data_IF_778569023568
#
_entry.id   IF_778569023568
#
_cell.length_a   1.000
_cell.length_b   1.000
_cell.length_c   1.000
_cell.angle_alpha   90.00
_cell.angle_beta   90.00
_cell.angle_gamma   90.00
#
_symmetry.space_group_name_H-M   'P 1'
#
loop_
_entity.id
_entity.type
_entity.pdbx_description
1 polymer ?
#
# COMPACT_ATOMS: atom_id res chain seq x y z
N UNK A 1 12.78 -25.12 -16.30
CA UNK A 1 11.81 -25.01 -15.91
C UNK A 1 11.16 -23.41 -15.79
N UNK A 2 9.80 -23.15 -16.23
CA UNK A 2 9.52 -21.61 -16.23
C UNK A 2 9.80 -20.82 -15.24
N UNK A 3 10.30 -19.64 -15.29
CA UNK A 3 10.83 -19.09 -14.02
C UNK A 3 9.26 -18.48 -13.80
N UNK A 4 9.53 -18.41 -12.55
CA UNK A 4 7.83 -18.14 -11.54
C UNK A 4 8.36 -16.52 -11.72
N UNK A 5 6.76 -16.19 -12.25
CA UNK A 5 6.38 -14.18 -12.39
C UNK A 5 6.94 -13.73 -10.88
N UNK A 6 7.39 -12.66 -10.83
CA UNK A 6 7.37 -11.77 -9.41
C UNK A 6 6.45 -12.21 -8.85
N UNK A 7 5.06 -12.17 -9.04
CA UNK A 7 4.55 -12.12 -8.03
C UNK A 7 4.40 -13.53 -7.33
N UNK A 8 4.26 -14.54 -7.67
CA UNK A 8 4.46 -15.68 -7.31
C UNK A 8 5.82 -15.94 -6.58
N UNK A 9 6.68 -15.21 -6.55
CA UNK A 9 7.73 -15.54 -6.13
C UNK A 9 7.51 -14.54 -4.24
N UNK A 10 7.03 -13.71 -4.69
CA UNK A 10 6.06 -12.27 -3.60
C UNK A 10 5.42 -13.36 -2.72
N UNK A 11 4.39 -14.22 -3.43
CA UNK A 11 3.44 -14.79 -2.97
C UNK A 11 4.28 -15.63 -1.71
N UNK A 12 4.69 -17.02 -2.67
CA UNK A 12 5.87 -18.08 -1.75
C UNK A 12 6.50 -17.47 -0.42
N UNK A 13 7.31 -16.25 -0.38
CA UNK A 13 8.22 -15.75 0.59
C UNK A 13 7.24 -15.40 1.78
N UNK A 14 5.85 -14.79 1.35
CA UNK A 14 4.92 -14.29 2.09
C UNK A 14 4.33 -15.45 3.02
N UNK A 15 3.90 -16.80 1.88
CA UNK A 15 3.15 -18.09 2.55
C UNK A 15 4.55 -18.44 3.91
N UNK A 16 5.74 -18.61 3.40
CA UNK A 16 6.75 -18.76 3.77
C UNK A 16 6.98 -18.18 5.50
N UNK A 17 7.27 -16.59 5.39
CA UNK A 17 6.55 -16.43 6.35
C UNK A 17 6.08 -16.00 7.58
N UNK A 18 4.34 -16.24 6.53
CA UNK A 18 3.32 -16.34 7.60
C UNK A 18 3.11 -18.28 8.30
N UNK A 19 3.67 -18.78 8.12
CA UNK A 19 4.16 -20.12 8.44
C UNK A 19 5.10 -19.83 9.91
N UNK A 20 6.13 -19.34 9.38
CA UNK A 20 7.37 -19.19 10.30
C UNK A 20 6.31 -18.04 11.87
N UNK A 21 5.65 -16.97 11.78
CA UNK A 21 4.86 -17.00 12.34
C UNK A 21 3.86 -16.97 13.27
N UNK A 22 3.23 -18.32 12.46
CA UNK A 22 1.94 -19.20 13.32
C UNK A 22 3.04 -20.40 14.17
N UNK A 23 4.07 -20.37 13.71
CA UNK A 23 4.98 -21.42 14.97
C UNK A 23 5.12 -21.05 16.00
N UNK A 24 4.76 -19.37 16.43
CA UNK A 24 5.13 -18.98 17.77
C UNK A 24 3.61 -18.67 18.24
N UNK A 25 2.33 -19.15 17.84
CA UNK A 25 1.14 -18.98 18.11
C UNK A 25 0.55 -19.94 18.78
N UNK A 26 -0.49 -19.87 19.15
CA UNK A 26 -1.59 -21.00 19.39
C UNK A 26 -2.01 -21.58 17.89
N UNK A 27 -2.12 -23.47 18.34
CA UNK A 27 -2.29 -23.97 17.17
C UNK A 27 -3.65 -23.68 16.53
N UNK A 28 -4.62 -23.21 16.70
CA UNK A 28 -5.62 -23.07 16.38
C UNK A 28 -5.78 -21.93 15.35
N UNK A 29 -4.84 -20.79 15.76
CA UNK A 29 -4.51 -19.50 14.57
C UNK A 29 -4.67 -20.09 12.98
N UNK A 30 -3.90 -21.45 13.08
CA UNK A 30 -3.57 -22.07 11.47
C UNK A 30 -4.63 -22.07 11.13
N UNK A 31 -6.17 -22.60 11.85
CA UNK A 31 -7.02 -22.91 11.05
C UNK A 31 -7.75 -21.69 10.90
N UNK A 32 -7.95 -21.14 11.49
CA UNK A 32 -8.23 -19.11 11.35
C UNK A 32 -7.47 -18.86 9.39
N UNK A 33 -6.03 -19.50 9.58
CA UNK A 33 -5.70 -18.06 8.19
C UNK A 33 -5.68 -19.30 7.24
N UNK A 34 -6.10 -20.92 7.51
CA UNK A 34 -6.45 -21.52 6.43
C UNK A 34 -8.38 -20.86 5.39
N UNK A 35 -8.72 -20.39 6.78
CA UNK A 35 -10.22 -20.15 6.45
C UNK A 35 -10.10 -18.90 5.78
N UNK A 36 -9.58 -17.58 6.08
CA UNK A 36 -9.50 -16.71 5.26
C UNK A 36 -8.51 -16.18 4.28
N UNK A 37 -8.02 -17.64 3.57
CA UNK A 37 -7.31 -17.46 2.68
C UNK A 37 -7.83 -17.19 1.37
N UNK A 38 -9.18 -17.86 1.07
CA UNK A 38 -9.81 -17.59 -0.17
C UNK A 38 -10.69 -15.70 -0.42
N UNK A 39 -10.13 -15.22 0.69
CA UNK A 39 -10.94 -13.74 0.79
C UNK A 39 -9.95 -12.55 1.14
N UNK A 40 -8.55 -12.84 1.38
CA UNK A 40 -7.42 -12.22 1.63
C UNK A 40 -6.28 -12.39 1.06
N UNK A 41 -5.75 -11.36 0.89
CA UNK A 41 -3.84 -11.01 0.42
C UNK A 41 -3.12 -11.83 1.56
N UNK A 42 -2.07 -12.46 0.85
CA UNK A 42 -1.07 -12.82 1.85
C UNK A 42 -0.45 -12.15 2.45
N UNK A 43 -0.13 -10.70 2.37
CA UNK A 43 0.01 -9.44 2.92
C UNK A 43 -0.74 -9.24 3.84
N UNK A 44 -2.06 -8.95 3.51
CA UNK A 44 -3.47 -9.37 4.98
C UNK A 44 -3.35 -10.13 5.81
N UNK A 45 -2.92 -11.35 5.49
CA UNK A 45 -2.77 -12.58 6.33
C UNK A 45 -1.53 -12.32 6.97
N UNK A 46 -0.40 -11.76 6.84
CA UNK A 46 0.55 -11.42 7.41
C UNK A 46 0.42 -10.46 8.45
N UNK A 47 -0.50 -9.08 7.86
CA UNK A 47 -0.42 -8.23 9.06
C UNK A 47 -1.47 -8.74 10.08
N UNK A 48 -2.31 -9.58 9.71
CA UNK A 48 -3.24 -9.94 10.84
C UNK A 48 -2.42 -10.91 11.79
N UNK A 49 -1.36 -12.01 11.34
CA UNK A 49 -0.70 -12.85 12.02
C UNK A 49 0.41 -12.04 13.06
N UNK A 50 0.94 -10.38 12.36
CA UNK A 50 1.53 -9.51 13.76
C UNK A 50 0.64 -9.14 14.76
N UNK A 51 -0.43 -9.12 14.12
CA UNK A 51 -1.25 -8.24 15.14
C UNK A 51 -1.68 -9.55 16.43
N UNK A 52 -2.14 -10.29 15.62
CA UNK A 52 -2.40 -11.54 16.36
C UNK A 52 -1.31 -12.06 17.49
N UNK A 53 -0.04 -11.82 17.22
CA UNK A 53 0.99 -12.71 17.65
C UNK A 53 1.26 -11.19 18.90
N UNK A 54 0.89 -9.67 18.72
CA UNK A 54 0.83 -8.77 19.88
C UNK A 54 -0.50 -8.94 20.92
N UNK A 55 -1.56 -9.33 20.16
CA UNK A 55 -2.48 -9.55 21.09
C UNK A 55 -2.35 -10.99 22.30
N UNK A 56 -1.70 -11.80 21.91
CA UNK A 56 -1.59 -13.21 22.48
C UNK A 56 -0.36 -12.84 23.19
N UNK A 57 0.91 -11.73 23.17
CA UNK A 57 1.82 -11.80 23.93
C UNK A 57 1.35 -10.57 25.22
N UNK A 58 0.19 -9.84 25.15
CA UNK A 58 -0.26 -9.04 25.66
C UNK A 58 -1.20 -10.39 26.58
N UNK A 59 -1.59 -10.78 26.12
CA UNK A 59 -2.60 -11.83 27.50
C UNK A 59 -1.13 -12.57 28.16
N UNK A 60 -0.69 -12.74 27.37
CA UNK A 60 0.45 -13.97 28.60
C UNK A 60 1.13 -13.19 29.59
N UNK A 61 1.34 -11.67 29.15
CA UNK A 61 2.33 -10.95 30.11
C UNK A 61 1.33 -10.37 30.64
N UNK A 62 0.03 -9.63 30.78
CA UNK A 62 -1.14 -8.75 31.43
C UNK A 62 -1.87 -9.74 32.23
N UNK A 63 -2.04 -11.06 31.30
CA UNK A 63 -3.44 -11.99 32.38
C UNK A 63 -2.61 -13.55 32.42
N UNK A 64 -1.71 -13.68 33.25
CA UNK A 64 -0.97 -15.25 32.55
C UNK A 64 -1.87 -16.23 33.42
N UNK A 65 -2.89 -15.34 34.33
CA UNK A 65 -3.70 -16.27 34.99
C UNK A 65 -5.17 -16.95 33.92
N UNK A 66 -4.92 -16.46 32.39
CA UNK A 66 -5.72 -16.78 31.51
C UNK A 66 -6.01 -18.16 30.81
N UNK A 67 -4.61 -18.47 31.17
CA UNK A 67 -4.40 -19.94 31.01
C UNK A 67 -2.68 -20.01 31.09
N UNK A 68 -2.51 -21.13 31.37
CA UNK A 68 -1.33 -21.64 32.07
C UNK A 68 -0.51 -22.14 30.73
N UNK A 69 0.77 -22.07 31.21
CA UNK A 69 1.55 -23.06 29.94
C UNK A 69 1.60 -22.16 28.83
N UNK A 70 2.65 -22.45 27.64
CA UNK A 70 3.03 -21.75 26.60
C UNK A 70 1.79 -21.74 25.90
N UNK A 71 1.89 -20.15 24.54
CA UNK A 71 0.97 -20.21 23.18
C UNK A 71 0.84 -21.77 22.91
N UNK A 72 1.84 -22.29 22.75
CA UNK A 72 1.36 -23.65 21.69
C UNK A 72 0.45 -24.70 22.46
N UNK A 73 0.59 -24.70 23.63
CA UNK A 73 -0.70 -25.15 24.42
C UNK A 73 -2.47 -24.90 24.24
N UNK A 74 -1.78 -23.66 24.16
CA UNK A 74 -3.84 -22.74 25.00
C UNK A 74 -4.37 -23.32 23.86
N UNK A 75 -5.90 -23.88 24.15
CA UNK A 75 -6.76 -24.08 23.67
C UNK A 75 -7.65 -23.09 22.86
N UNK A 76 -8.18 -22.81 22.03
CA UNK A 76 -9.55 -21.93 21.42
C UNK A 76 -10.57 -21.53 22.46
N UNK A 77 -10.87 -22.26 23.76
CA UNK A 77 -11.86 -21.97 24.36
C UNK A 77 -11.12 -20.86 25.38
N UNK A 78 -9.64 -20.32 25.83
CA UNK A 78 -9.32 -19.45 25.90
C UNK A 78 -9.67 -18.08 25.73
N UNK A 79 -10.73 -17.95 24.74
CA UNK A 79 -11.14 -16.68 24.37
C UNK A 79 -12.38 -16.16 24.82
N UNK A 80 -12.97 -17.38 25.22
CA UNK A 80 -14.33 -17.01 25.91
C UNK A 80 -13.81 -16.69 27.25
N UNK A 81 -12.75 -17.04 28.00
CA UNK A 81 -12.12 -16.46 29.11
C UNK A 81 -11.84 -14.84 29.14
N UNK A 82 -11.43 -14.49 27.75
CA UNK A 82 -10.96 -12.86 27.51
C UNK A 82 -12.35 -12.19 27.64
N UNK A 83 -12.38 -10.93 28.92
CA UNK A 83 -13.43 -10.41 29.05
C UNK A 83 -13.61 -8.81 28.28
N UNK A 84 -14.41 -8.00 27.90
CA UNK A 84 -14.65 -6.93 27.11
C UNK A 84 -13.55 -6.13 27.47
N UNK A 85 -13.26 -6.07 29.15
CA UNK A 85 -12.38 -5.19 29.77
C UNK A 85 -11.50 -5.03 29.49
N UNK A 86 -10.71 -6.20 29.38
CA UNK A 86 -9.51 -7.00 28.90
C UNK A 86 -9.02 -6.54 27.68
N UNK A 87 -9.92 -6.53 27.03
CA UNK A 87 -9.82 -6.11 25.17
C UNK A 87 -10.32 -4.84 25.09
N UNK A 88 -10.25 -3.83 26.11
CA UNK A 88 -10.38 -2.40 26.52
C UNK A 88 -8.84 -2.26 27.07
N UNK A 89 -8.71 -2.63 27.95
CA UNK A 89 -7.02 -2.32 28.26
C UNK A 89 -5.91 -3.12 26.73
N UNK A 90 -6.56 -3.96 26.74
CA UNK A 90 -5.47 -4.40 24.63
C UNK A 90 -5.45 -2.93 24.48
N UNK A 91 -6.82 -2.09 23.31
CA UNK A 91 -6.55 -1.31 23.24
C UNK A 91 -5.72 0.15 23.52
N UNK A 92 -5.96 0.13 24.86
CA UNK A 92 -5.05 0.97 25.41
C UNK A 92 -3.58 0.74 25.84
N UNK A 93 -2.83 -0.49 25.21
CA UNK A 93 -2.03 -1.31 25.37
C UNK A 93 -0.99 -0.56 24.22
N UNK A 94 -2.10 -0.97 23.16
CA UNK A 94 -1.66 -0.56 21.82
C UNK A 94 -1.11 0.65 21.58
N UNK A 95 -1.53 1.88 22.49
CA UNK A 95 -1.08 3.00 22.16
C UNK A 95 0.74 3.49 22.50
N UNK A 96 0.89 2.57 23.39
CA UNK A 96 2.47 2.07 23.92
C UNK A 96 2.55 1.14 24.34
N UNK A 97 3.35 0.69 23.71
CA UNK A 97 4.15 -1.08 24.00
C UNK A 97 5.35 -1.37 23.46
N UNK A 98 6.13 -2.24 24.44
CA UNK A 98 7.40 -2.99 23.85
C UNK A 98 7.30 -4.56 23.38
N UNK A 99 7.77 -4.06 22.56
CA UNK A 99 7.77 -5.83 21.93
C UNK A 99 8.65 -6.70 22.79
N UNK A 100 8.66 -8.31 21.92
CA UNK A 100 9.83 -9.03 22.75
C UNK A 100 11.05 -8.76 22.54
N UNK A 101 11.70 -7.88 21.86
CA UNK A 101 12.69 -7.53 21.53
C UNK A 101 13.49 -6.20 22.48
N UNK A 102 12.41 -5.89 23.61
CA UNK A 102 12.47 -4.73 24.42
C UNK A 102 12.35 -2.73 23.00
N UNK A 103 11.96 -3.29 22.39
CA UNK A 103 11.33 -2.26 21.22
C UNK A 103 10.21 -1.86 21.71
N UNK A 104 10.29 -0.17 21.34
CA UNK A 104 8.96 0.49 22.00
C UNK A 104 8.23 0.94 20.63
N UNK A 105 6.81 0.80 20.40
CA UNK A 105 6.25 0.39 19.78
C UNK A 105 4.89 2.05 20.38
N UNK A 106 4.96 2.78 19.04
CA UNK A 106 3.83 3.37 19.06
C UNK A 106 2.60 3.16 17.89
N UNK A 107 1.26 3.54 18.35
CA UNK A 107 0.16 2.91 17.22
C UNK A 107 -0.98 4.59 17.59
N UNK A 108 -0.86 5.12 16.10
CA UNK A 108 -1.80 6.10 15.67
C UNK A 108 -3.25 5.42 15.86
N UNK A 109 -3.97 6.09 15.12
CA UNK A 109 -5.39 5.50 15.22
C UNK A 109 -5.64 4.49 14.51
N UNK A 110 -4.98 4.69 13.34
CA UNK A 110 -5.36 4.05 12.05
C UNK A 110 -4.74 2.66 12.67
N UNK A 111 -3.56 2.60 13.01
CA UNK A 111 -2.96 1.51 13.50
C UNK A 111 -3.96 0.46 14.57
N UNK A 112 -4.46 0.95 15.79
CA UNK A 112 -5.80 0.51 16.51
C UNK A 112 -6.21 0.55 15.99
N UNK A 113 -7.20 0.68 14.64
CA UNK A 113 -8.20 0.55 14.54
C UNK A 113 -8.11 -1.06 13.48
N UNK A 114 -7.21 -0.90 12.79
CA UNK A 114 -6.01 -2.35 11.91
C UNK A 114 -6.22 -3.50 12.72
N UNK A 115 -5.66 -3.04 14.20
CA UNK A 115 -5.70 -4.15 14.69
C UNK A 115 -6.83 -4.76 15.89
N UNK A 116 -7.48 -3.77 15.77
CA UNK A 116 -9.19 -3.97 16.52
C UNK A 116 -10.07 -5.15 15.36
N UNK A 117 -9.69 -4.64 13.99
CA UNK A 117 -10.59 -5.19 12.78
C UNK A 117 -10.33 -6.57 12.88
N UNK A 118 -8.44 -6.76 12.95
CA UNK A 118 -8.39 -7.99 13.05
C UNK A 118 -8.58 -8.78 13.19
N UNK A 119 -8.46 -8.24 15.14
CA UNK A 119 -9.20 -9.35 16.36
C UNK A 119 -10.40 -9.49 16.41
N UNK A 120 -11.29 -8.49 15.57
CA UNK A 120 -12.85 -8.70 15.78
C UNK A 120 -12.96 -9.50 14.44
N UNK A 121 -12.20 -10.36 13.38
CA UNK A 121 -11.96 -11.12 12.10
C UNK A 121 -12.03 -12.90 12.98
N UNK A 122 -11.41 -12.38 13.88
CA UNK A 122 -10.66 -13.69 14.33
C UNK A 122 -11.87 -14.02 15.17
N UNK A 123 -12.17 -13.41 16.00
CA UNK A 123 -13.06 -13.87 17.22
C UNK A 123 -14.46 -14.23 16.13
N UNK A 124 -14.73 -13.46 15.49
CA UNK A 124 -16.16 -13.77 14.26
C UNK A 124 -15.67 -14.81 13.73
N UNK A 125 -14.85 -15.52 13.38
CA UNK A 125 -14.50 -16.34 12.50
C UNK A 125 -14.55 -17.92 13.58
N UNK A 126 -14.27 -17.79 14.93
CA UNK A 126 -14.50 -18.70 15.65
C UNK A 126 -16.08 -18.53 16.24
N UNK A 127 -16.62 -18.06 16.21
CA UNK A 127 -17.77 -17.75 17.11
C UNK A 127 -18.53 -18.93 15.78
N UNK A 128 -18.23 -17.99 14.88
CA UNK A 128 -19.33 -18.49 13.50
C UNK A 128 -19.10 -20.48 12.84
N UNK A 129 -17.77 -20.66 13.76
CA UNK A 129 -17.60 -22.05 13.56
C UNK A 129 -17.88 -22.72 14.97
N UNK A 130 -18.66 -22.16 15.67
CA UNK A 130 -19.42 -22.66 17.16
C UNK A 130 -17.94 -22.95 18.45
N UNK A 131 -16.81 -22.50 17.72
CA UNK A 131 -15.80 -22.89 18.24
C UNK A 131 -15.21 -22.45 19.85
N UNK A 132 -16.02 -20.89 20.29
CA UNK A 132 -16.46 -20.38 20.90
C UNK A 132 -17.91 -19.76 21.16
N UNK A 133 -17.85 -19.43 22.68
CA UNK A 133 -19.40 -19.38 23.19
C UNK A 133 -19.90 -17.72 22.70
N UNK A 134 -19.04 -17.01 23.16
CA UNK A 134 -18.94 -15.82 22.89
C UNK A 134 -18.11 -14.94 22.04
N UNK A 135 -18.71 -14.12 21.53
CA UNK A 135 -17.86 -12.93 20.18
C UNK A 135 -17.42 -11.82 20.85
N UNK A 136 -16.78 -11.45 22.09
CA UNK A 136 -16.24 -10.59 22.93
C UNK A 136 -15.92 -9.13 22.32
N UNK A 137 -15.22 -10.20 21.44
CA UNK A 137 -14.51 -8.40 20.29
C UNK A 137 -15.76 -7.87 19.91
N UNK A 138 -16.74 -8.53 19.24
CA UNK A 138 -17.34 -7.60 18.52
C UNK A 138 -18.67 -6.41 19.47
N UNK A 139 -18.24 -6.20 20.15
CA UNK A 139 -18.93 -5.33 21.58
C UNK A 139 -17.61 -4.04 21.66
N UNK A 140 -16.36 -4.34 21.35
CA UNK A 140 -15.92 -3.05 21.27
C UNK A 140 -16.22 -1.83 20.16
N UNK A 141 -15.90 -0.71 21.28
CA UNK A 141 -15.89 0.53 19.77
C UNK A 141 -14.88 0.39 19.41
N UNK A 142 -14.85 0.94 17.56
CA UNK A 142 -14.27 1.30 17.33
C UNK A 142 -13.15 2.91 17.18
N UNK A 143 -11.93 2.90 17.30
CA UNK A 143 -11.53 4.65 17.29
C UNK A 143 -12.59 5.45 16.54
N UNK A 144 -12.76 6.67 16.40
CA UNK A 144 -13.33 7.45 15.53
C UNK A 144 -12.39 7.93 14.73
N UNK A 145 -12.40 7.60 12.87
CA UNK A 145 -11.49 7.88 12.56
C UNK A 145 -11.58 9.70 12.25
N UNK A 146 -10.44 10.62 12.20
CA UNK A 146 -10.70 11.58 11.90
C UNK A 146 -9.84 11.24 10.20
N UNK A 147 -10.60 12.48 9.58
CA UNK A 147 -10.97 12.58 8.08
C UNK A 147 -9.72 13.97 8.02
N UNK A 148 -8.72 13.33 7.22
CA UNK A 148 -7.67 14.26 7.01
C UNK A 148 -7.54 15.21 5.61
N UNK A 149 -7.54 16.46 4.97
CA UNK A 149 -7.64 16.64 4.11
C UNK A 149 -6.30 16.28 3.10
N UNK A 150 -6.54 15.79 1.60
CA UNK A 150 -5.75 14.63 0.91
C UNK A 150 -4.89 15.90 0.24
N UNK A 151 -3.61 15.55 0.63
CA UNK A 151 -2.35 15.74 0.36
C UNK A 151 -2.35 15.28 -1.28
N UNK A 152 -2.05 16.38 -1.50
CA UNK A 152 -1.75 16.08 -3.51
C UNK A 152 -0.74 17.30 -3.95
N UNK A 153 -0.04 16.62 -4.88
CA UNK A 153 0.82 17.94 -6.08
C UNK A 153 0.05 18.81 -6.79
N UNK A 154 0.28 19.72 -6.71
CA UNK A 154 -0.41 20.99 -7.82
C UNK A 154 0.41 20.71 -8.74
N UNK A 155 0.08 21.38 -10.13
CA UNK A 155 1.04 21.42 -11.36
C UNK A 155 2.11 21.98 -11.16
N UNK A 156 2.13 22.87 -10.34
CA UNK A 156 3.52 23.74 -10.34
C UNK A 156 4.90 23.14 -9.39
N UNK A 157 4.44 22.32 -8.82
CA UNK A 157 4.43 21.12 -7.81
C UNK A 157 5.25 19.91 -8.69
N UNK A 158 4.24 19.51 -9.06
CA UNK A 158 4.56 18.32 -10.38
C UNK A 158 5.88 18.92 -11.50
N UNK A 159 6.14 19.86 -11.95
CA UNK A 159 6.91 20.71 -12.75
C UNK A 159 8.22 20.36 -11.44
N UNK A 160 8.47 21.25 -10.87
CA UNK A 160 9.34 21.47 -10.05
C UNK A 160 10.11 19.99 -9.49
N UNK A 161 9.14 19.33 -8.98
CA UNK A 161 9.18 17.36 -8.62
C UNK A 161 10.33 17.22 -10.03
N UNK A 162 9.89 17.21 -10.90
CA UNK A 162 10.69 16.77 -12.34
C UNK A 162 12.13 17.52 -12.66
N UNK A 163 11.61 18.34 -12.72
CA UNK A 163 13.10 19.31 -12.72
C UNK A 163 14.07 19.17 -11.16
N UNK A 164 14.03 19.18 -10.25
CA UNK A 164 14.56 17.95 -8.84
C UNK A 164 14.96 16.75 -9.34
N UNK A 165 14.78 16.50 -10.35
CA UNK A 165 15.15 14.87 -11.01
C UNK A 165 15.88 15.16 -11.84
N UNK A 166 15.73 16.12 -12.71
CA UNK A 166 16.58 16.49 -14.06
C UNK A 166 18.05 17.16 -13.64
N UNK A 167 17.93 18.07 -12.75
CA UNK A 167 19.24 18.48 -11.96
C UNK A 167 19.62 18.14 -10.81
N UNK A 168 19.21 17.68 -10.17
CA UNK A 168 19.62 17.70 -8.55
C UNK A 168 20.00 18.71 -7.83
N UNK A 169 19.47 19.73 -8.54
CA UNK A 169 20.21 21.32 -7.16
C UNK A 169 20.13 21.01 -5.73
N UNK A 170 18.70 20.49 -5.17
CA UNK A 170 18.30 20.58 -3.80
C UNK A 170 18.53 19.07 -3.23
N UNK A 171 19.68 18.58 -3.61
CA UNK A 171 20.35 17.24 -3.39
C UNK A 171 21.17 17.07 -2.55
N UNK A 172 21.24 16.47 -1.49
CA UNK A 172 22.42 16.49 -0.14
C UNK A 172 23.89 15.85 -1.14
N UNK A 173 24.83 16.66 -0.39
CA UNK A 173 26.31 15.97 -1.34
C UNK A 173 25.85 14.71 -1.19
N UNK A 174 26.25 13.74 -0.36
CA UNK A 174 25.53 11.71 -0.39
C UNK A 174 24.55 11.94 -1.18
N UNK A 175 23.40 12.71 -1.57
CA UNK A 175 22.54 11.81 -3.11
C UNK A 175 22.84 12.63 -4.37
N UNK A 176 24.06 13.71 -4.07
CA UNK A 176 24.67 13.79 -5.71
C UNK A 176 25.26 13.19 -5.82
N UNK A 177 26.27 12.31 -5.30
CA UNK A 177 27.14 10.94 -5.70
C UNK A 177 26.63 10.06 -6.25
N UNK A 178 25.16 9.99 -5.83
CA UNK A 178 24.54 9.04 -6.75
C UNK A 178 23.25 9.16 -7.63
N UNK A 179 23.34 10.59 -7.75
CA UNK A 179 21.94 11.19 -8.63
C UNK A 179 22.72 10.83 -10.00
N UNK A 180 23.96 11.10 -10.71
CA UNK A 180 24.10 10.74 -11.90
C UNK A 180 24.03 9.50 -12.39
N UNK A 181 24.11 8.56 -11.43
CA UNK A 181 23.86 7.00 -11.86
C UNK A 181 22.38 6.80 -12.06
N UNK A 182 21.43 7.32 -11.51
CA UNK A 182 20.21 6.91 -11.14
C UNK A 182 18.95 7.85 -11.68
N UNK A 183 19.29 9.13 -12.49
CA UNK A 183 18.10 9.88 -12.23
C UNK A 183 17.36 9.90 -13.83
N UNK A 184 17.66 9.50 -14.69
CA UNK A 184 16.97 8.43 -15.77
C UNK A 184 16.06 7.88 -15.33
N UNK A 185 16.53 6.43 -14.64
CA UNK A 185 16.12 5.24 -13.98
C UNK A 185 14.73 6.35 -13.02
N UNK A 186 15.34 6.95 -12.53
CA UNK A 186 14.47 7.71 -10.96
C UNK A 186 13.28 8.46 -11.64
N UNK A 187 13.50 9.42 -13.01
CA UNK A 187 12.92 10.16 -13.75
C UNK A 187 11.91 9.55 -14.72
N UNK A 188 11.99 8.28 -15.01
CA UNK A 188 10.94 6.89 -15.66
C UNK A 188 10.00 7.12 -14.45
N UNK A 189 10.78 6.38 -13.15
CA UNK A 189 9.21 6.22 -12.34
C UNK A 189 9.24 7.21 -11.62
N UNK A 190 8.95 8.21 -11.81
CA UNK A 190 8.23 9.12 -11.44
C UNK A 190 7.31 9.95 -12.58
N UNK A 191 7.81 10.13 -13.52
CA UNK A 191 7.10 10.87 -14.53
C UNK A 191 5.96 9.33 -14.84
N UNK A 192 6.57 8.00 -14.57
CA UNK A 192 5.32 6.91 -15.14
C UNK A 192 4.19 6.84 -14.01
N UNK A 193 4.36 6.96 -12.80
CA UNK A 193 3.91 7.64 -11.45
C UNK A 193 2.53 8.25 -11.40
N UNK A 194 3.39 9.81 -12.13
CA UNK A 194 2.47 10.85 -12.26
C UNK A 194 1.77 10.81 -13.30
N UNK A 195 1.98 10.21 -14.58
CA UNK A 195 1.25 10.12 -15.56
C UNK A 195 0.51 8.75 -15.84
N UNK A 196 0.17 7.88 -14.99
CA UNK A 196 -0.59 6.43 -15.19
C UNK A 196 -1.18 6.62 -13.72
N UNK A 197 -1.04 7.31 -12.89
CA UNK A 197 -1.64 6.71 -11.47
C UNK A 197 -1.17 4.92 -10.92
N UNK A 198 -0.69 4.52 -11.52
CA UNK A 198 -0.30 3.34 -11.71
C UNK A 198 0.17 2.71 -9.55
N UNK A 199 -0.06 1.81 -8.82
CA UNK A 199 0.06 1.64 -7.65
C UNK A 199 1.78 1.08 -7.58
N UNK A 200 2.48 1.30 -6.59
CA UNK A 200 4.19 1.41 -6.67
C UNK A 200 4.50 -0.27 -6.51
N UNK A 201 3.59 -1.23 -6.40
CA UNK A 201 3.48 -2.62 -6.37
C UNK A 201 3.34 -3.09 -8.09
N UNK A 202 2.93 -2.29 -8.29
CA UNK A 202 2.19 -2.56 -10.10
C UNK A 202 3.63 -2.14 -10.40
N UNK A 203 4.20 -0.75 -10.36
CA UNK A 203 4.94 0.16 -11.11
C UNK A 203 6.49 -1.16 -10.89
N UNK A 204 6.73 -1.44 -9.66
CA UNK A 204 7.95 -2.25 -9.46
C UNK A 204 8.27 -3.95 -9.75
N UNK A 205 6.51 -4.07 -10.41
CA UNK A 205 6.25 -5.74 -10.67
C UNK A 205 6.50 -5.61 -12.63
N UNK A 206 6.51 -4.26 -12.67
CA UNK A 206 6.53 -4.35 -14.55
C UNK A 206 8.09 -4.98 -14.70
N UNK A 207 7.92 -5.70 -15.79
CA UNK A 207 8.58 -6.53 -16.95
C UNK A 207 8.85 -5.53 -18.34
N UNK A 208 9.58 -5.82 -18.60
CA UNK A 208 10.25 -4.60 -19.67
C UNK A 208 9.11 -5.20 -20.69
N UNK A 209 8.90 -6.85 -21.05
CA UNK A 209 7.72 -7.46 -22.40
C UNK A 209 6.56 -6.82 -21.95
N UNK A 210 5.71 -5.86 -20.70
CA UNK A 210 4.88 -5.31 -20.45
C UNK A 210 4.51 -4.30 -20.77
N UNK A 211 5.81 -3.71 -21.69
CA UNK A 211 5.66 -2.43 -22.60
C UNK A 211 4.98 -2.88 -23.70
N UNK A 212 4.34 -1.66 -24.16
CA UNK A 212 4.04 -1.86 -25.52
C UNK A 212 3.79 -0.22 -25.99
N UNK A 213 4.70 0.07 -26.95
CA UNK A 213 4.90 1.25 -27.81
C UNK A 213 4.44 1.52 -29.09
N UNK A 214 4.33 0.73 -29.36
CA UNK A 214 3.49 1.10 -30.83
C UNK A 214 1.99 1.49 -30.11
N UNK A 215 1.25 1.18 -29.27
CA UNK A 215 0.26 1.42 -28.81
C UNK A 215 0.10 2.30 -27.81
N UNK A 216 1.60 2.24 -27.12
CA UNK A 216 1.76 3.65 -26.07
C UNK A 216 0.93 2.35 -24.39
N UNK A 217 1.01 1.48 -24.64
CA UNK A 217 0.37 0.56 -23.90
C UNK A 217 1.14 -0.04 -22.59
N UNK A 218 1.20 -0.43 -21.19
CA UNK A 218 1.18 -1.30 -20.54
C UNK A 218 0.24 -1.79 -20.12
N UNK A 219 0.75 -3.60 -19.85
CA UNK A 219 0.27 -4.40 -18.95
C UNK A 219 0.57 -4.62 -17.47
N UNK A 220 -0.73 -4.49 -16.78
CA UNK A 220 -0.11 -4.05 -15.34
C UNK A 220 -0.84 -5.70 -14.40
N UNK A 221 -0.33 -6.28 -13.34
CA UNK A 221 -1.26 -7.15 -13.15
C UNK A 221 -2.02 -6.36 -11.62
N UNK A 222 -3.04 -6.13 -11.12
CA UNK A 222 -3.40 -6.08 -10.02
C UNK A 222 -3.93 -6.92 -9.13
N UNK A 223 -4.12 -5.96 -8.09
CA UNK A 223 -4.53 -6.86 -6.79
C UNK A 223 -5.71 -7.65 -6.88
N UNK A 224 -5.54 -9.25 -6.79
CA UNK A 224 -6.91 -10.39 -7.38
C UNK A 224 -6.07 -10.83 -8.11
N UNK A 225 -5.36 -10.52 -9.05
CA UNK A 225 -4.56 -11.44 -10.16
C UNK A 225 -5.44 -10.81 -11.37
N UNK A 226 -5.73 -9.83 -11.77
CA UNK A 226 -6.87 -9.10 -12.98
C UNK A 226 -5.63 -8.60 -13.35
N UNK A 227 -5.69 -9.15 -14.82
CA UNK A 227 -4.61 -8.27 -15.69
C UNK A 227 -5.62 -7.33 -16.35
N UNK A 228 -4.70 -5.69 -16.62
CA UNK A 228 -5.77 -4.82 -17.37
C UNK A 228 -4.13 -4.15 -17.72
N UNK A 229 -4.77 -3.37 -19.24
CA UNK A 229 -3.70 -2.83 -19.58
C UNK A 229 -4.01 -1.12 -19.85
N UNK A 230 -3.02 -0.34 -19.06
CA UNK A 230 -3.34 1.26 -19.31
C UNK A 230 -2.85 1.87 -20.08
N UNK A 231 -2.74 2.59 -20.32
CA UNK A 231 -2.15 3.92 -21.46
C UNK A 231 -1.31 4.64 -21.07
N UNK A 232 -0.34 4.78 -21.68
CA UNK A 232 1.09 6.21 -20.87
C UNK A 232 0.64 7.26 -21.93
N UNK A 233 0.74 8.78 -22.07
CA UNK A 233 0.93 9.70 -22.92
C UNK A 233 2.76 9.82 -23.18
N UNK A 234 2.84 10.31 -24.19
CA UNK A 234 4.41 10.80 -24.86
C UNK A 234 5.43 11.20 -23.68
N UNK A 235 4.85 12.00 -22.38
CA UNK A 235 6.33 12.26 -22.08
C UNK A 235 6.41 11.12 -21.02
N UNK A 236 5.63 10.08 -20.58
CA UNK A 236 5.90 8.61 -20.03
C UNK A 236 6.76 8.00 -20.96
N UNK A 237 6.25 7.66 -22.09
CA UNK A 237 7.21 7.21 -23.11
C UNK A 237 8.73 7.48 -23.77
N UNK A 238 8.77 8.65 -23.60
CA UNK A 238 9.60 9.19 -23.80
C UNK A 238 10.71 9.16 -22.72
N UNK A 239 10.36 9.01 -21.37
CA UNK A 239 11.19 8.88 -20.29
C UNK A 239 11.44 7.47 -19.92
N UNK A 240 10.49 6.52 -20.65
CA UNK A 240 10.87 5.18 -20.50
C UNK A 240 12.03 4.66 -21.55
N UNK A 241 11.77 5.05 -22.39
CA UNK A 241 12.59 5.20 -23.74
C UNK A 241 14.24 5.04 -23.67
N UNK A 242 14.26 6.78 -22.81
CA UNK A 242 15.73 7.09 -22.11
C UNK A 242 16.28 5.93 -21.40
N UNK A 243 15.41 6.05 -20.66
CA UNK A 243 15.78 4.72 -19.37
C UNK A 243 15.39 3.65 -20.12
N UNK A 244 15.18 2.68 -21.03
CA UNK A 244 16.00 1.10 -21.75
C UNK A 244 17.12 1.81 -22.34
N UNK A 245 17.36 2.52 -23.13
CA UNK A 245 18.22 3.12 -23.56
C UNK A 245 19.91 2.47 -22.54
N UNK A 246 19.55 3.44 -21.07
CA UNK A 246 20.38 3.25 -20.14
C UNK A 246 20.97 1.56 -19.57
N UNK A 247 19.00 0.91 -19.56
CA UNK A 247 18.86 -0.35 -19.01
C UNK A 247 19.52 -1.58 -19.51
N UNK A 248 19.62 -1.44 -21.22
CA UNK A 248 20.35 -2.35 -21.86
C UNK A 248 22.09 -2.65 -21.23
N UNK A 249 22.27 -1.47 -21.08
CA UNK A 249 24.26 -1.37 -20.80
C UNK A 249 24.20 -2.18 -19.14
N UNK A 250 23.09 -2.70 -18.50
CA UNK A 250 23.09 -2.98 -17.30
C UNK A 250 22.70 -4.31 -17.22
N UNK A 251 23.89 -5.42 -17.24
CA UNK A 251 23.74 -6.81 -16.63
C UNK A 251 23.00 -7.24 -15.33
N UNK A 252 21.58 -7.61 -15.42
CA UNK A 252 20.73 -7.85 -13.93
C UNK A 252 21.02 -8.56 -13.45
N UNK A 253 21.13 -8.92 -11.92
CA UNK A 253 21.71 -10.17 -11.11
C UNK A 253 20.34 -11.21 -11.58
N UNK A 254 20.56 -12.34 -11.46
CA UNK A 254 19.90 -13.40 -11.44
C UNK A 254 18.27 -13.56 -10.50
N UNK A 255 17.41 -13.99 -11.28
CA UNK A 255 16.08 -13.18 -11.11
C UNK A 255 15.50 -12.28 -11.39
N UNK A 256 16.30 -11.01 -11.97
CA UNK A 256 16.00 -9.78 -12.05
C UNK A 256 16.34 -9.33 -13.62
N UNK A 257 16.31 -10.14 -15.02
CA UNK A 257 16.49 -10.22 -16.22
C UNK A 257 15.47 -9.23 -17.09
N UNK A 258 14.13 -9.66 -16.23
CA UNK A 258 12.63 -9.23 -17.28
C UNK A 258 12.34 -7.74 -16.72
N UNK A 259 12.96 -7.45 -15.29
CA UNK A 259 12.37 -6.17 -14.27
C UNK A 259 12.79 -5.17 -15.11
N UNK A 260 11.49 -4.70 -15.54
CA UNK A 260 11.45 -2.94 -15.77
C UNK A 260 12.79 -2.40 -15.39
N UNK A 261 12.72 -2.22 -13.50
CA UNK A 261 13.17 -0.95 -13.41
C UNK A 261 13.94 -1.74 -12.46
N UNK A 262 15.79 -1.32 -12.09
CA UNK A 262 16.32 -2.15 -11.39
C UNK A 262 17.22 -1.14 -10.28
N UNK A 263 17.39 -1.51 -9.36
CA UNK A 263 18.18 -0.97 -8.01
C UNK A 263 19.54 -0.85 -8.22
N UNK A 264 20.49 -0.13 -7.69
CA UNK A 264 21.92 -0.21 -7.65
C UNK A 264 22.20 -1.20 -7.57
N UNK A 265 22.09 -2.08 -6.97
CA UNK A 265 22.24 -3.67 -7.19
C UNK A 265 21.92 -4.90 -8.19
N UNK A 266 21.42 -4.06 -9.12
CA UNK A 266 21.02 -4.64 -10.43
C UNK A 266 20.23 -5.70 -10.29
N UNK A 267 19.07 -5.64 -9.13
CA UNK A 267 18.01 -6.15 -8.88
C UNK A 267 17.19 -5.92 -9.11
N UNK A 268 15.65 -6.02 -9.21
CA UNK A 268 14.22 -5.48 -9.66
C UNK A 268 14.30 -4.74 -8.57
N UNK A 269 13.77 -3.80 -8.32
CA UNK A 269 13.91 -2.23 -7.70
C UNK A 269 12.65 -2.75 -6.67
N UNK A 270 12.52 -2.47 -5.28
CA UNK A 270 11.94 -2.73 -4.09
C UNK A 270 10.95 -1.54 -3.90
N UNK A 271 9.64 -2.29 -3.39
CA UNK A 271 8.41 -0.76 -3.16
C UNK A 271 9.02 0.15 -2.42
N UNK A 272 9.94 -0.10 -1.40
CA UNK A 272 10.67 0.81 -0.40
C UNK A 272 11.85 1.29 -1.05
N UNK A 273 12.48 1.18 -1.85
CA UNK A 273 13.55 1.73 -2.52
C UNK A 273 12.29 3.40 -3.87
N UNK A 274 11.76 3.18 -4.04
CA UNK A 274 10.85 3.40 -4.44
C UNK A 274 10.09 4.92 -3.72
N UNK A 275 9.45 4.41 -2.94
CA UNK A 275 9.27 5.12 -1.23
C UNK A 275 10.46 6.21 -1.17
N UNK A 276 11.38 5.87 -0.84
CA UNK A 276 12.74 6.41 -0.38
C UNK A 276 13.09 7.39 -1.63
N UNK A 277 12.68 7.32 -2.98
CA UNK A 277 13.36 7.60 -4.10
C UNK A 277 12.06 9.44 -4.15
N UNK A 278 10.89 8.74 -4.49
CA UNK A 278 9.75 9.76 -4.36
C UNK A 278 9.77 10.76 -3.12
N UNK A 279 9.90 9.92 -1.93
CA UNK A 279 10.56 11.35 -0.49
C UNK A 279 11.75 12.06 -1.17
N UNK A 280 12.81 11.30 -1.57
CA UNK A 280 14.15 11.97 -1.52
C UNK A 280 14.20 13.51 -2.99
N UNK A 281 12.95 13.18 -3.79
CA UNK A 281 12.97 14.49 -4.90
C UNK A 281 11.57 15.39 -4.10
N UNK A 282 10.69 14.69 -3.06
CA UNK A 282 9.59 15.46 -2.90
C UNK A 282 10.22 16.31 -1.69
N UNK A 283 10.68 15.89 -1.24
CA UNK A 283 11.16 16.61 0.11
C UNK A 283 11.85 18.25 0.10
N UNK A 284 12.61 18.51 -1.14
CA UNK A 284 12.89 19.51 -1.06
C UNK A 284 12.22 20.83 -1.79
N UNK A 285 11.20 20.02 -2.78
CA UNK A 285 9.95 20.54 -3.39
C UNK A 285 9.10 21.43 -3.13
N UNK A 286 8.88 20.36 -1.93
CA UNK A 286 7.08 20.29 -0.74
C UNK A 286 7.72 19.84 0.78
N UNK A 287 8.21 20.93 1.40
CA UNK A 287 8.86 20.89 2.66
C UNK A 287 7.74 20.74 3.58
N UNK A 288 6.87 20.63 3.25
CA UNK A 288 4.98 20.96 4.38
C UNK A 288 4.72 20.07 3.96
N UNK A 289 4.76 19.22 2.62
CA UNK A 289 4.24 18.06 2.66
C UNK A 289 4.67 16.54 2.58
N UNK A 290 4.00 15.19 2.98
CA UNK A 290 4.63 13.98 2.71
C UNK A 290 4.27 13.80 1.93
N UNK A 291 5.10 13.83 0.73
CA UNK A 291 4.59 12.84 -0.56
C UNK A 291 5.33 11.62 -0.75
N UNK A 292 4.81 10.74 -1.09
CA UNK A 292 4.46 9.47 -1.33
C UNK A 292 3.60 8.92 -2.24
N UNK A 293 4.71 7.11 -2.97
CA UNK A 293 3.60 7.35 -4.08
C UNK A 293 2.11 6.73 -3.93
N UNK A 294 1.35 6.82 -3.18
CA UNK A 294 0.03 7.06 -2.98
C UNK A 294 -0.39 8.29 -3.15
N UNK A 295 0.27 9.38 -3.22
CA UNK A 295 -0.04 11.20 -3.29
C UNK A 295 0.03 11.30 -4.11
N UNK A 296 1.05 10.48 -5.35
CA UNK A 296 1.37 10.84 -6.61
C UNK A 296 0.38 10.47 -7.63
N UNK A 297 -0.19 9.03 -6.79
CA UNK A 297 -1.43 8.99 -7.37
C UNK A 297 -2.64 9.09 -7.65
N UNK A 298 -2.75 9.42 -5.87
CA UNK A 298 -4.15 10.78 -5.51
C UNK A 298 -3.78 12.11 -6.70
N UNK A 299 -2.68 12.21 -6.82
CA UNK A 299 -2.20 13.80 -8.17
C UNK A 299 -3.07 13.29 -9.25
N UNK A 300 -2.37 12.28 -9.71
CA UNK A 300 -2.54 12.08 -11.02
C UNK A 300 -4.55 11.85 -11.34
N UNK A 301 -5.23 10.77 -10.43
CA UNK A 301 -6.49 10.20 -10.29
C UNK A 301 -7.35 12.13 -9.86
N UNK A 302 -6.40 13.27 -9.66
CA UNK A 302 -7.18 14.47 -8.96
C UNK A 302 -7.46 15.02 -10.61
N UNK A 303 -6.22 15.42 -10.74
CA UNK A 303 -5.86 16.02 -12.46
C UNK A 303 -6.74 15.17 -13.93
N UNK A 304 -7.32 13.86 -13.79
CA UNK A 304 -7.99 13.21 -14.65
C UNK A 304 -9.39 13.52 -14.06
N UNK A 305 -9.63 13.77 -12.99
CA UNK A 305 -11.18 14.14 -12.62
C UNK A 305 -11.47 15.78 -13.10
N UNK A 306 -9.70 16.41 -12.90
CA UNK A 306 -10.40 18.01 -12.88
C UNK A 306 -10.57 17.99 -14.98
N UNK A 307 -9.54 17.21 -15.64
CA UNK A 307 -9.97 16.94 -16.90
C UNK A 307 -10.79 16.91 -17.67
N UNK A 308 -11.47 15.79 -16.92
CA UNK A 308 -12.60 14.69 -17.99
C UNK A 308 -14.01 15.18 -17.40
N UNK A 309 -13.63 15.40 -15.96
CA UNK A 309 -14.92 15.53 -15.18
C UNK A 309 -15.74 13.70 -14.98
N UNK A 310 -15.22 12.57 -15.51
CA UNK A 310 -15.80 11.34 -15.29
C UNK A 310 -15.40 10.63 -14.21
N UNK A 311 -15.65 10.74 -13.12
CA UNK A 311 -15.52 9.44 -11.91
C UNK A 311 -15.07 8.41 -12.37
N UNK A 312 -16.32 8.11 -13.15
CA UNK A 312 -16.15 6.33 -13.48
C UNK A 312 -15.04 6.20 -14.17
N UNK A 313 -14.55 6.69 -14.84
CA UNK A 313 -13.09 6.80 -15.74
C UNK A 313 -12.18 6.99 -15.09
N UNK A 314 -12.04 7.71 -13.50
CA UNK A 314 -11.10 7.73 -13.01
C UNK A 314 -11.01 6.40 -11.93
N UNK A 315 -12.13 5.97 -11.43
CA UNK A 315 -12.23 4.56 -10.53
C UNK A 315 -11.86 3.84 -11.44
N UNK A 316 -12.07 3.81 -12.71
CA UNK A 316 -11.68 2.50 -13.56
C UNK A 316 -10.47 2.15 -13.44
N UNK A 317 -9.75 3.47 -14.15
CA UNK A 317 -7.98 3.49 -14.66
C UNK A 317 -7.26 3.37 -13.31
N UNK A 318 -7.90 3.98 -12.10
CA UNK A 318 -6.95 3.60 -10.90
C UNK A 318 -7.36 2.31 -10.75
N UNK A 319 -8.28 1.44 -10.91
CA UNK A 319 -8.69 0.13 -10.56
C UNK A 319 -9.45 0.63 -8.86
N UNK A 320 -10.23 1.23 -8.84
CA UNK A 320 -11.09 0.88 -7.67
C UNK A 320 -12.68 0.15 -7.51
N UNK A 321 -12.37 -0.86 -6.56
CA UNK A 321 -13.44 -1.56 -6.79
C UNK A 321 -14.89 -1.00 -6.16
N UNK A 322 -14.97 0.40 -5.78
CA UNK A 322 -16.12 0.94 -5.06
C UNK A 322 -15.78 2.55 -5.94
N UNK A 323 -16.21 3.20 -6.07
CA UNK A 323 -16.50 4.14 -6.90
C UNK A 323 -16.89 5.05 -5.82
N UNK A 324 -17.29 5.11 -4.39
CA UNK A 324 -17.87 5.74 -3.50
C UNK A 324 -16.43 5.95 -2.90
N UNK A 325 -15.54 5.11 -3.14
CA UNK A 325 -13.94 5.46 -2.61
C UNK A 325 -13.53 6.53 -3.28
N UNK A 326 -13.35 6.58 -4.81
CA UNK A 326 -13.08 7.46 -5.64
C UNK A 326 -13.92 8.96 -5.22
N UNK A 327 -15.24 8.86 -5.33
CA UNK A 327 -16.19 10.40 -5.01
C UNK A 327 -15.80 10.80 -3.33
N UNK A 328 -15.76 10.45 -2.59
CA UNK A 328 -14.97 10.85 -1.76
C UNK A 328 -13.78 11.53 -1.28
N UNK A 329 -12.93 11.17 -2.08
CA UNK A 329 -11.52 11.73 -2.76
C UNK A 329 -11.71 12.79 -3.53
N UNK A 330 -13.00 13.43 -4.17
CA UNK A 330 -13.40 14.53 -5.29
C UNK A 330 -14.44 15.41 -4.53
N UNK A 331 -15.00 15.21 -3.36
CA UNK A 331 -16.24 15.83 -3.18
C UNK A 331 -15.96 17.30 -2.87
N UNK A 332 -14.98 17.91 -2.77
CA UNK A 332 -14.69 19.48 -2.41
C UNK A 332 -15.13 19.70 -3.83
N UNK A 333 -14.20 18.98 -4.88
CA UNK A 333 -14.05 19.94 -6.22
C UNK A 333 -15.54 19.78 -6.93
N UNK A 334 -16.84 18.99 -6.70
CA UNK A 334 -17.94 18.83 -7.42
C UNK A 334 -18.89 20.19 -6.42
N UNK A 335 -18.36 20.80 -5.70
CA UNK A 335 -18.98 22.73 -5.56
C UNK A 335 -18.70 23.73 -6.68
N UNK A 336 -16.80 23.42 -6.60
CA UNK A 336 -16.19 24.80 -8.22
C UNK A 336 -16.80 24.16 -8.99
N UNK A 337 -17.25 22.86 -9.67
CA UNK A 337 -17.99 22.12 -10.71
C UNK A 337 -19.52 22.69 -10.78
N UNK A 338 -20.38 22.68 -9.90
CA UNK A 338 -21.56 23.24 -9.72
C UNK A 338 -21.56 24.52 -10.12
N UNK A 339 -20.47 25.70 -9.58
CA UNK A 339 -20.63 27.18 -9.75
C UNK A 339 -20.37 27.03 -11.37
N UNK A 340 -19.19 26.14 -12.00
CA UNK A 340 -18.86 26.54 -13.06
C UNK A 340 -19.98 25.96 -14.29
N UNK A 341 -20.41 24.77 -13.85
CA UNK A 341 -22.01 24.17 -14.52
C UNK A 341 -23.19 25.36 -14.70
N UNK A 342 -23.33 25.80 -13.61
CA UNK A 342 -24.63 27.15 -13.40
C UNK A 342 -23.99 28.27 -14.36
N UNK A 343 -22.82 28.42 -14.77
CA UNK A 343 -22.35 29.61 -15.49
C UNK A 343 -22.93 29.07 -17.03
N UNK A 344 -22.73 27.40 -17.14
CA UNK A 344 -23.36 26.93 -18.83
C UNK A 344 -24.40 27.16 -19.47
N UNK A 345 -25.70 27.24 -18.57
CA UNK A 345 -26.91 26.89 -18.72
C UNK A 345 -27.29 28.88 -19.62
N UNK A 346 -27.60 28.79 -20.76
CA UNK A 346 -28.01 30.23 -20.91
C UNK A 346 -28.94 29.95 -21.28
N UNK A 347 -30.23 31.24 -20.50
CA UNK A 347 -31.75 30.82 -20.50
C UNK A 347 -32.31 32.07 -21.20
N UNK A 348 -31.27 32.85 -22.23
CA UNK A 348 -32.29 33.52 -22.93
C UNK A 348 -30.84 33.74 -24.31
N UNK A 349 -31.10 33.21 -25.24
CA UNK A 349 -30.42 33.78 -26.96
C UNK A 349 -30.39 35.25 -26.38
N UNK A 350 -28.62 35.81 -26.97
CA UNK A 350 -28.70 37.51 -26.90
C UNK A 350 -28.76 37.72 -28.48
#
# INVERSE_FOLDING_TARGET
MKEKAYYEKVNVKNETLLRNLLQKMPPYCKQFFIGIEPTTSSRTRIAYAYDLKIFFHFLQEKYPSIEEGSLKTWPVTVLDKVTLTQLEEYLDYLKLYEDADNKVHTNEERGRMRKTASMRTFYKFFYRKQAIKNNTASLLNLPKKHEHAITRLEIDEIAKLLDAVEDGENLTTSQKKYHNKTKVRDLAILTLLLGTGIRVSECVGLDISNLDFETNGMKIHRKGGAEVILYFGEEVRKALLDYLDERENIIPKEGSEDALFLSMQKRRISVRAVENLVKKYARPVTPLKTITPHKLRSTYGTQLYQETGDIYLVADILGHKDVNTTRKHYAAMEDQRRRMAAGKIQLREK
#
